data_IF_883793115772
#
_entry.id   IF_883793115772
#
_cell.length_a   1.000
_cell.length_b   1.000
_cell.length_c   1.000
_cell.angle_alpha   90.00
_cell.angle_beta   90.00
_cell.angle_gamma   90.00
#
_symmetry.space_group_name_H-M   'P 1'
#
loop_
_entity.id
_entity.type
_entity.pdbx_description
1 polymer ?
#
# COMPACT_ATOMS: atom_id res chain seq x y z
N UNK A 1 -20.11 -6.92 14.16
CA UNK A 1 -19.48 -7.71 13.79
C UNK A 1 -18.37 -7.07 12.29
N UNK A 2 -17.63 -6.12 13.25
CA UNK A 2 -17.12 -5.59 11.74
C UNK A 2 -16.45 -7.00 10.83
N UNK A 3 -16.80 -6.92 9.41
CA UNK A 3 -16.45 -8.05 8.36
C UNK A 3 -14.71 -7.96 8.39
N UNK A 4 -13.90 -9.05 8.67
CA UNK A 4 -12.75 -8.90 8.27
C UNK A 4 -12.18 -8.40 6.91
N UNK A 5 -11.63 -6.91 7.09
CA UNK A 5 -11.20 -6.22 5.84
C UNK A 5 -10.62 -7.37 5.08
N UNK A 6 -10.53 -7.77 3.62
CA UNK A 6 -9.66 -8.66 3.29
C UNK A 6 -8.56 -7.98 3.45
N UNK A 7 -7.37 -8.79 4.05
CA UNK A 7 -5.95 -7.92 4.05
C UNK A 7 -5.42 -8.67 2.46
N UNK A 8 -5.39 -7.16 1.79
CA UNK A 8 -4.81 -7.36 0.07
C UNK A 8 -3.64 -7.94 0.59
N UNK A 9 -3.60 -9.08 -0.60
CA UNK A 9 -2.25 -9.58 -0.60
C UNK A 9 -1.58 -8.78 -1.42
N UNK A 10 -0.31 -8.25 -1.09
CA UNK A 10 0.42 -7.36 -2.07
C UNK A 10 1.55 -8.23 -2.37
N UNK A 11 1.80 -7.90 -4.17
CA UNK A 11 3.15 -8.51 -4.86
C UNK A 11 4.07 -7.01 -4.39
N UNK A 12 5.39 -6.88 -4.07
CA UNK A 12 6.08 -6.34 -4.08
C UNK A 12 7.68 -6.62 -4.44
N UNK A 13 8.19 -5.75 -4.83
CA UNK A 13 9.32 -6.11 -6.08
C UNK A 13 10.37 -4.64 -5.42
N UNK A 14 11.48 -4.69 -4.52
CA UNK A 14 12.07 -3.64 -4.26
C UNK A 14 12.72 -3.45 -5.37
N UNK A 15 13.03 -2.46 -5.85
CA UNK A 15 13.96 -1.91 -6.72
C UNK A 15 15.17 -0.64 -5.79
N UNK A 16 16.25 -0.52 -6.89
CA UNK A 16 17.19 0.90 -6.17
C UNK A 16 16.39 2.08 -6.18
N UNK A 17 16.27 2.38 -5.17
CA UNK A 17 15.64 3.59 -4.43
C UNK A 17 13.96 3.55 -4.70
N UNK A 18 13.02 2.29 -5.36
CA UNK A 18 12.02 2.12 -5.17
C UNK A 18 11.53 0.85 -4.80
N UNK A 19 9.56 0.88 -4.79
CA UNK A 19 9.20 -0.34 -4.49
C UNK A 19 8.44 -0.51 -5.26
N UNK A 20 7.84 -1.43 -6.59
CA UNK A 20 6.70 -1.46 -6.88
C UNK A 20 5.91 -2.94 -6.36
N UNK A 21 5.08 -2.43 -6.02
CA UNK A 21 3.64 -2.79 -5.86
C UNK A 21 2.64 -2.99 -6.82
N UNK A 22 1.90 -4.60 -6.57
CA UNK A 22 0.64 -4.77 -7.60
C UNK A 22 -0.23 -5.61 -6.41
N UNK A 23 -1.13 -5.53 -6.66
CA UNK A 23 -2.25 -5.88 -5.49
C UNK A 23 -3.45 -6.41 -6.64
N UNK A 24 -4.57 -7.72 -6.24
CA UNK A 24 -5.29 -8.10 -6.90
C UNK A 24 -6.85 -6.47 -6.84
N UNK A 25 -7.68 -7.25 -7.91
CA UNK A 25 -8.24 -5.88 -8.23
C UNK A 25 -9.45 -6.18 -7.21
N UNK A 26 -10.13 -5.05 -6.18
CA UNK A 26 -11.48 -5.15 -5.60
C UNK A 26 -11.88 -4.69 -6.08
N UNK A 27 -13.40 -6.09 -6.42
CA UNK A 27 -14.40 -5.52 -7.01
C UNK A 27 -15.44 -4.44 -6.20
N UNK A 28 -15.46 -4.04 -5.57
CA UNK A 28 -16.18 -2.72 -5.15
C UNK A 28 -15.03 -1.43 -4.89
N UNK A 29 -14.18 -1.70 -5.29
CA UNK A 29 -13.01 -0.54 -5.21
C UNK A 29 -13.02 -0.05 -7.02
N UNK A 30 -13.30 1.40 -7.03
CA UNK A 30 -13.39 2.27 -7.99
C UNK A 30 -11.63 2.83 -7.65
N UNK A 31 -11.47 3.14 -6.96
CA UNK A 31 -9.74 3.52 -6.71
C UNK A 31 -9.22 3.29 -5.25
N UNK A 32 -7.78 3.30 -5.51
CA UNK A 32 -7.43 2.69 -4.25
C UNK A 32 -6.24 3.90 -3.19
N UNK A 33 -6.63 4.04 -1.88
CA UNK A 33 -5.46 4.10 -1.07
C UNK A 33 -4.58 3.72 -0.30
N UNK A 34 -3.59 3.77 -0.54
CA UNK A 34 -2.16 3.45 -0.15
C UNK A 34 -1.61 3.90 0.82
N UNK A 35 -1.59 3.85 1.65
CA UNK A 35 -0.56 4.05 3.28
C UNK A 35 0.47 3.27 3.60
N UNK A 36 1.60 3.91 4.22
CA UNK A 36 3.10 3.62 4.20
C UNK A 36 3.35 4.18 5.28
N UNK A 37 4.65 3.49 6.26
CA UNK A 37 5.02 3.86 7.03
C UNK A 37 6.30 2.98 7.20
N UNK A 38 7.50 3.61 8.06
CA UNK A 38 8.50 3.09 8.08
C UNK A 38 8.43 2.33 9.53
N UNK A 39 7.52 2.50 10.54
CA UNK A 39 6.90 2.03 11.33
C UNK A 39 6.25 1.01 11.19
N UNK A 40 6.46 -0.41 11.91
CA UNK A 40 5.32 -1.35 11.70
C UNK A 40 3.62 -1.14 12.12
N UNK A 41 3.88 -0.41 12.70
CA UNK A 41 2.22 0.51 13.21
C UNK A 41 1.52 1.45 11.99
N UNK A 42 1.17 0.80 10.69
CA UNK A 42 0.70 1.54 9.57
C UNK A 42 -0.74 1.85 10.02
N UNK A 43 -1.46 1.33 11.22
CA UNK A 43 -2.49 1.98 11.82
C UNK A 43 -2.83 2.84 12.73
N UNK A 44 -1.29 3.68 12.97
CA UNK A 44 -1.21 4.50 14.05
C UNK A 44 -2.07 5.93 13.42
N UNK A 45 -1.73 6.95 13.79
CA UNK A 45 -2.90 8.12 13.55
C UNK A 45 -2.04 8.93 12.24
N UNK A 46 -0.94 8.86 11.86
CA UNK A 46 -0.82 9.42 10.58
C UNK A 46 0.34 8.48 9.73
N UNK A 47 0.01 7.31 9.00
CA UNK A 47 0.48 7.08 7.73
C UNK A 47 0.95 8.15 6.48
N UNK A 48 1.91 7.63 6.06
CA UNK A 48 1.90 8.30 5.17
C UNK A 48 0.86 7.70 3.60
N UNK A 49 0.15 8.82 3.05
CA UNK A 49 -0.80 8.19 1.90
C UNK A 49 -0.76 8.78 0.85
N UNK A 50 -1.05 7.79 0.12
CA UNK A 50 -1.25 7.76 -2.12
C UNK A 50 -2.62 7.70 -2.13
N UNK A 51 -3.34 8.77 -2.46
CA UNK A 51 -4.90 8.59 -3.11
C UNK A 51 -5.18 8.74 -3.94
N UNK A 52 -6.47 8.14 -4.86
CA UNK A 52 -6.47 8.10 -6.45
C UNK A 52 -5.68 7.40 -7.21
N UNK A 53 -5.67 6.29 -6.78
CA UNK A 53 -5.19 4.94 -7.00
C UNK A 53 -5.99 3.99 -8.17
N UNK A 54 -6.16 4.88 -9.48
CA UNK A 54 -6.69 3.79 -10.22
C UNK A 54 -6.30 2.37 -11.27
N UNK A 55 -5.23 2.05 -10.66
CA UNK A 55 -4.47 0.89 -11.50
C UNK A 55 -4.49 -0.23 -10.36
N UNK A 56 -4.62 -1.25 -10.40
CA UNK A 56 -4.00 -2.39 -9.66
C UNK A 56 -2.33 -2.31 -9.18
N UNK A 57 -1.65 -1.50 -9.95
CA UNK A 57 0.00 -1.27 -9.23
C UNK A 57 0.41 0.42 -8.92
N UNK A 58 1.21 0.09 -8.24
CA UNK A 58 2.01 1.47 -7.74
C UNK A 58 3.32 1.54 -7.47
N UNK A 59 3.94 2.59 -8.38
CA UNK A 59 5.57 2.40 -8.22
C UNK A 59 5.94 3.55 -7.00
N UNK A 60 6.51 3.15 -6.27
CA UNK A 60 6.98 4.26 -4.79
C UNK A 60 8.11 4.69 -4.81
N UNK A 61 8.31 5.67 -5.05
CA UNK A 61 9.81 6.27 -5.58
C UNK A 61 10.13 7.26 -4.47
N UNK A 62 11.22 7.44 -4.14
CA UNK A 62 12.43 8.21 -3.53
C UNK A 62 12.70 7.28 -1.43
N UNK A 63 12.48 5.97 -2.21
CA UNK A 63 12.67 5.70 -0.87
C UNK A 63 14.44 4.77 -0.82
N UNK A 64 14.62 5.11 0.44
CA UNK A 64 15.94 4.35 1.18
C UNK A 64 16.01 3.38 0.74
N UNK A 65 17.52 2.69 0.42
CA UNK A 65 17.63 1.19 0.24
C UNK A 65 17.90 0.73 1.36
N UNK A 66 17.67 -0.58 1.86
CA UNK A 66 17.53 -1.03 3.22
C UNK A 66 16.86 -0.65 4.34
N UNK A 67 15.59 0.12 3.93
CA UNK A 67 14.71 0.51 4.93
C UNK A 67 13.77 -0.35 4.79
N UNK A 68 12.98 -1.12 5.66
CA UNK A 68 11.81 -1.78 6.10
C UNK A 68 10.40 -0.42 5.71
N UNK A 69 9.71 -0.83 4.79
CA UNK A 69 8.59 -0.11 4.71
C UNK A 69 7.61 -1.11 4.46
N UNK A 70 6.36 -0.71 5.54
CA UNK A 70 5.21 -1.31 5.87
C UNK A 70 4.02 -0.75 4.89
N UNK A 71 3.04 -1.28 4.10
CA UNK A 71 2.41 -0.86 3.24
C UNK A 71 0.79 -1.73 3.77
N UNK A 72 -0.55 -0.84 3.89
CA UNK A 72 -1.47 -1.18 3.93
C UNK A 72 -2.56 -0.30 2.86
N UNK A 73 -3.49 -1.37 2.10
CA UNK A 73 -4.46 -0.73 0.87
C UNK A 73 -5.77 -0.81 0.95
N UNK A 74 -6.57 0.24 1.21
CA UNK A 74 -8.03 0.73 1.19
C UNK A 74 -8.28 0.95 0.26
N UNK A 75 -9.08 -0.19 -0.54
CA UNK A 75 -10.22 0.17 -1.54
C UNK A 75 -11.42 1.32 -1.39
N UNK A 76 -11.55 2.13 -2.06
CA UNK A 76 -12.45 3.08 -2.09
C UNK A 76 -13.44 2.87 -3.38
#
# INVERSE_FOLDING_TARGET
VEAPRPELAFNTWPVDGEVHLSWEAMPEATSYTLYWSTEPDVASERPHKIEGIEATRYIHRGLRNGSVYYYQLVGV
#
